data_IF_213146758862
#
_entry.id   IF_213146758862
#
_cell.length_a   1.000
_cell.length_b   1.000
_cell.length_c   1.000
_cell.angle_alpha   90.00
_cell.angle_beta   90.00
_cell.angle_gamma   90.00
#
_symmetry.space_group_name_H-M   'P 1'
#
loop_
_entity.id
_entity.type
_entity.pdbx_description
1 polymer ?
#
# COMPACT_ATOMS: atom_id res chain seq x y z
N UNK A 1 -13.71 -25.20 -10.01
CA UNK A 1 -12.54 -23.80 -9.40
C UNK A 1 -12.21 -23.07 -11.21
N UNK A 2 -12.54 -21.60 -10.83
CA UNK A 2 -12.32 -20.71 -11.77
C UNK A 2 -11.19 -19.62 -11.25
N UNK A 3 -10.81 -19.02 -12.56
CA UNK A 3 -9.80 -18.06 -12.09
C UNK A 3 -10.24 -17.08 -13.12
N UNK A 4 -9.81 -15.35 -12.38
CA UNK A 4 -10.42 -14.54 -13.43
C UNK A 4 -8.98 -13.83 -14.48
N UNK A 5 -9.10 -13.35 -15.35
CA UNK A 5 -8.50 -13.35 -16.28
C UNK A 5 -7.32 -12.19 -15.42
N UNK A 6 -5.81 -12.06 -15.78
CA UNK A 6 -4.80 -11.37 -14.94
C UNK A 6 -5.17 -9.93 -15.42
N UNK A 7 -4.67 -8.74 -14.35
CA UNK A 7 -4.69 -7.46 -14.72
C UNK A 7 -3.07 -7.55 -15.01
N UNK A 8 -2.66 -7.35 -16.10
CA UNK A 8 -1.13 -7.24 -16.30
C UNK A 8 -0.28 -6.33 -15.48
N UNK A 9 -1.02 -5.12 -14.82
CA UNK A 9 -0.27 -4.25 -13.56
C UNK A 9 -1.44 -3.56 -12.59
N UNK A 10 -1.61 -3.30 -11.42
CA UNK A 10 -1.99 -2.64 -10.44
C UNK A 10 -1.31 -1.72 -8.98
N UNK A 11 -1.72 -1.08 -8.67
CA UNK A 11 -1.60 -1.10 -7.69
C UNK A 11 -2.72 -1.81 -6.11
N UNK A 12 -1.26 -2.43 -5.45
CA UNK A 12 -2.46 -3.53 -4.61
C UNK A 12 -2.00 -2.41 -3.23
N UNK A 13 -3.37 -2.23 -2.33
CA UNK A 13 -2.95 -1.80 -1.15
C UNK A 13 -3.68 -3.30 -0.21
N UNK A 14 -2.84 -3.36 0.60
CA UNK A 14 -2.83 -4.51 1.97
C UNK A 14 -2.88 -4.14 2.91
N UNK A 15 -3.45 -4.56 4.15
CA UNK A 15 -2.99 -4.45 5.37
C UNK A 15 -1.42 -5.31 5.82
N UNK A 16 -0.53 -4.81 6.34
CA UNK A 16 0.18 -5.26 6.68
C UNK A 16 0.79 -4.96 8.39
N UNK A 17 1.14 -6.03 9.18
CA UNK A 17 1.55 -6.26 11.05
C UNK A 17 2.62 -6.68 11.12
N UNK A 18 2.59 -6.63 12.49
CA UNK A 18 4.32 -7.27 12.99
C UNK A 18 3.23 -7.99 14.85
N UNK A 19 3.37 -8.83 14.53
CA UNK A 19 3.44 -9.50 16.36
C UNK A 19 1.74 -9.87 16.06
N UNK A 20 0.93 -11.27 16.34
CA UNK A 20 -0.39 -11.24 16.81
C UNK A 20 -1.32 -11.08 16.92
N UNK A 21 -1.03 -9.62 17.94
CA UNK A 21 -1.56 -8.38 18.32
C UNK A 21 -2.60 -7.70 17.20
N UNK A 22 -1.41 -7.57 16.04
CA UNK A 22 -2.06 -6.90 15.39
C UNK A 22 -2.33 -7.50 13.53
N UNK A 23 -2.58 -9.27 14.11
CA UNK A 23 -3.46 -9.71 13.02
C UNK A 23 -4.74 -9.05 12.62
N UNK A 24 -3.83 -9.43 11.16
CA UNK A 24 -5.37 -8.66 10.33
C UNK A 24 -5.84 -10.21 9.61
N UNK A 25 -6.63 -10.43 9.41
CA UNK A 25 -7.73 -11.34 8.81
C UNK A 25 -7.46 -11.57 7.17
N UNK A 26 -6.94 -12.81 6.86
CA UNK A 26 -6.92 -13.05 5.38
C UNK A 26 -7.53 -12.42 4.40
N UNK A 27 -9.06 -12.80 4.64
CA UNK A 27 -10.12 -11.98 4.16
C UNK A 27 -10.23 -10.37 3.83
N UNK A 28 -9.50 -9.99 4.98
CA UNK A 28 -9.94 -8.18 5.29
C UNK A 28 -7.98 -7.47 4.47
N UNK A 29 -7.12 -8.69 4.40
CA UNK A 29 -5.42 -8.20 4.13
C UNK A 29 -6.01 -7.33 2.91
N UNK A 30 -6.71 -7.63 1.97
CA UNK A 30 -6.85 -6.80 0.88
C UNK A 30 -7.42 -5.72 0.80
N UNK A 31 -7.09 -4.39 1.09
CA UNK A 31 -7.86 -3.15 1.20
C UNK A 31 -8.41 -2.58 -0.04
N UNK A 32 -7.52 -2.68 -0.90
CA UNK A 32 -8.14 -2.03 -2.55
C UNK A 32 -7.10 -2.50 -3.50
N UNK A 33 -7.82 -2.77 -4.60
CA UNK A 33 -6.98 -2.83 -6.03
C UNK A 33 -7.45 -1.49 -7.14
N UNK A 34 -6.05 -0.96 -7.52
CA UNK A 34 -6.57 0.52 -7.97
C UNK A 34 -5.60 0.40 -9.38
N UNK A 35 -6.57 1.24 -10.06
CA UNK A 35 -5.52 1.64 -11.73
C UNK A 35 -4.22 1.92 -11.59
N UNK A 36 -3.33 0.72 -12.39
CA UNK A 36 -1.97 0.75 -12.43
C UNK A 36 -1.35 2.55 -13.03
N UNK A 37 -2.51 3.21 -14.08
CA UNK A 37 -2.10 4.63 -14.36
C UNK A 37 -2.14 5.80 -13.38
N UNK A 38 -2.50 5.30 -12.07
CA UNK A 38 -2.71 6.97 -11.02
C UNK A 38 -1.22 6.77 -10.28
N UNK A 39 -0.53 8.04 -10.45
CA UNK A 39 0.46 8.59 -10.07
C UNK A 39 0.53 8.25 -8.57
N UNK A 40 2.10 7.98 -7.78
CA UNK A 40 2.35 7.76 -6.78
C UNK A 40 1.46 8.69 -5.61
N UNK A 41 2.11 10.37 -6.17
CA UNK A 41 1.23 10.90 -5.26
C UNK A 41 -0.16 11.20 -4.94
N UNK A 42 -1.02 10.29 -5.69
CA UNK A 42 -2.23 10.37 -5.60
C UNK A 42 -2.78 8.86 -5.22
N UNK A 43 -1.88 7.77 -5.01
CA UNK A 43 -2.10 6.52 -4.60
C UNK A 43 -1.39 7.06 -2.70
N UNK A 44 -0.49 7.79 -2.38
CA UNK A 44 -0.61 8.07 -1.36
C UNK A 44 -1.41 8.85 -0.73
N UNK A 45 -2.50 10.20 -1.28
CA UNK A 45 -3.31 10.32 -0.57
C UNK A 45 -4.51 9.65 -0.76
N UNK A 46 -4.55 8.76 -1.15
CA UNK A 46 -5.96 7.78 -0.92
C UNK A 46 -5.93 6.68 -0.11
N UNK A 47 -4.44 6.16 -0.08
CA UNK A 47 -3.71 5.09 1.03
C UNK A 47 -3.97 5.98 2.52
N UNK A 48 -3.83 7.03 2.88
CA UNK A 48 -3.39 7.70 3.91
C UNK A 48 -5.06 8.41 4.55
N UNK A 49 -6.12 8.30 2.97
CA UNK A 49 -7.55 8.57 3.67
C UNK A 49 -8.47 7.20 3.82
N UNK A 50 -7.56 6.11 3.10
CA UNK A 50 -8.03 4.70 3.74
C UNK A 50 -7.69 4.35 5.16
N UNK A 51 -6.11 4.68 5.35
CA UNK A 51 -6.03 4.42 6.83
C UNK A 51 -6.73 5.70 7.73
N UNK A 52 -7.31 6.50 7.41
CA UNK A 52 -8.44 7.48 8.87
C UNK A 52 -9.60 6.87 8.51
N UNK A 53 -9.87 6.32 7.34
CA UNK A 53 -11.63 5.95 7.26
C UNK A 53 -11.22 4.42 8.04
N UNK A 54 -10.64 3.18 8.34
CA UNK A 54 -10.81 2.35 9.13
C UNK A 54 -9.98 2.72 10.19
N UNK A 55 -9.10 3.77 11.02
CA UNK A 55 -8.34 3.57 12.24
C UNK A 55 -8.75 4.77 13.02
N UNK A 56 -9.33 5.88 12.67
CA UNK A 56 -9.96 7.05 12.70
C UNK A 56 -11.47 6.93 13.59
N UNK A 57 -11.78 7.89 15.04
CA UNK A 57 -12.98 8.00 15.19
C UNK A 57 -13.74 8.91 14.53
N UNK A 58 -14.87 9.45 14.37
CA UNK A 58 -15.49 10.40 14.11
C UNK A 58 -14.92 11.95 14.31
N UNK A 59 -14.22 12.09 15.81
CA UNK A 59 -13.76 13.34 15.89
C UNK A 59 -12.36 13.69 15.02
N UNK A 60 -11.65 12.36 15.11
CA UNK A 60 -10.25 12.92 14.24
C UNK A 60 -10.05 12.51 12.86
N UNK A 61 -11.43 11.99 12.22
CA UNK A 61 -11.90 12.09 11.10
C UNK A 61 -12.44 13.77 10.65
N UNK A 62 -13.03 14.17 11.32
CA UNK A 62 -13.15 15.64 11.15
C UNK A 62 -12.43 16.71 11.59
N UNK A 63 -10.95 16.57 12.34
CA UNK A 63 -9.88 17.06 12.65
C UNK A 63 -9.21 16.89 11.60
N UNK A 64 -8.88 16.13 10.87
CA UNK A 64 -7.56 15.46 9.41
C UNK A 64 -8.60 16.42 8.56
N UNK A 65 -9.91 16.72 8.28
CA UNK A 65 -10.44 16.98 7.44
C UNK A 65 -10.47 18.57 7.22
N UNK A 66 -10.64 19.38 8.42
CA UNK A 66 -10.45 20.44 8.72
C UNK A 66 -8.89 20.80 8.49
N UNK A 67 -7.59 20.15 8.91
CA UNK A 67 -6.71 20.47 8.74
C UNK A 67 -5.59 19.18 8.61
N UNK A 68 -4.97 19.02 7.55
CA UNK A 68 -4.35 17.70 7.17
C UNK A 68 -3.09 17.44 7.86
N UNK A 69 -2.72 18.51 8.53
CA UNK A 69 -1.33 18.91 9.48
C UNK A 69 -1.54 18.13 10.94
N UNK A 70 -2.99 17.86 10.64
CA UNK A 70 -3.33 17.13 12.35
C UNK A 70 -3.24 15.79 12.02
N UNK A 71 -2.97 15.32 10.81
CA UNK A 71 -2.85 13.62 11.18
C UNK A 71 -1.69 13.28 11.44
N UNK A 72 -1.34 12.21 12.20
CA UNK A 72 -0.91 11.31 13.19
C UNK A 72 -0.12 10.63 12.01
N UNK A 73 -0.81 10.04 11.18
CA UNK A 73 -0.47 9.15 10.22
C UNK A 73 -0.35 9.64 8.93
N UNK A 74 0.75 10.24 8.43
CA UNK A 74 0.78 10.80 7.10
C UNK A 74 1.40 9.83 6.50
N UNK A 75 0.93 9.37 5.57
CA UNK A 75 1.32 8.26 3.98
C UNK A 75 2.64 8.97 3.60
N UNK A 76 3.56 8.42 3.76
CA UNK A 76 4.82 8.07 3.47
C UNK A 76 5.48 7.42 2.13
N UNK A 77 6.23 7.97 1.28
CA UNK A 77 6.47 6.57 0.25
C UNK A 77 7.65 6.04 1.12
N UNK A 78 8.01 4.79 0.40
CA UNK A 78 9.03 4.05 0.48
C UNK A 78 10.28 4.74 0.17
N UNK A 79 11.70 4.29 0.50
CA UNK A 79 13.21 4.59 0.58
C UNK A 79 14.15 3.10 -0.38
N UNK A 80 14.65 3.62 -1.12
CA UNK A 80 15.23 3.04 -2.43
C UNK A 80 17.18 3.46 -1.25
N UNK A 81 18.16 2.98 -0.96
CA UNK A 81 19.02 3.31 -0.37
C UNK A 81 18.63 4.64 0.47
N UNK A 82 17.80 5.04 1.07
CA UNK A 82 17.54 6.68 1.70
C UNK A 82 16.90 7.48 0.55
N UNK A 83 17.04 7.39 -0.46
CA UNK A 83 16.12 8.28 -1.56
C UNK A 83 14.79 7.93 -1.53
N UNK A 84 13.74 9.19 -1.55
CA UNK A 84 12.42 8.67 -1.72
C UNK A 84 12.32 7.98 -2.90
N UNK A 85 11.26 6.73 -2.91
CA UNK A 85 10.70 6.28 -4.34
C UNK A 85 9.54 5.89 -4.40
N UNK A 86 8.72 6.71 -5.09
CA UNK A 86 7.38 6.49 -5.40
C UNK A 86 6.79 5.29 -5.61
N UNK A 87 7.45 4.32 -5.52
CA UNK A 87 6.68 2.20 -6.35
C UNK A 87 6.16 2.32 -5.12
N UNK A 88 6.11 2.61 -4.36
CA UNK A 88 5.70 2.17 -2.72
C UNK A 88 5.10 3.29 -1.83
N UNK A 89 3.86 2.70 -0.96
CA UNK A 89 3.66 4.13 -0.09
C UNK A 89 3.21 3.17 1.27
N UNK A 90 3.53 3.97 2.86
CA UNK A 90 3.26 2.86 3.53
C UNK A 90 2.46 4.59 4.37
N UNK A 91 1.56 3.32 5.59
CA UNK A 91 0.62 4.37 5.81
C UNK A 91 0.14 3.69 7.42
N UNK A 92 0.50 4.73 8.85
CA UNK A 92 -0.11 4.02 9.80
C UNK A 92 1.29 3.04 10.42
N UNK A 93 0.65 3.01 11.72
CA UNK A 93 1.93 2.32 12.49
C UNK A 93 2.04 0.67 12.63
N UNK A 94 0.69 0.44 13.63
CA UNK A 94 0.87 -1.23 13.74
C UNK A 94 -0.55 -1.75 14.16
N UNK A 95 -1.53 -2.10 13.25
CA UNK A 95 -1.47 -2.49 11.52
C UNK A 95 -1.28 -1.11 11.09
N UNK A 96 -0.36 -1.24 9.40
CA UNK A 96 -0.16 -0.17 8.93
C UNK A 96 -0.55 -0.85 7.34
N UNK A 97 -1.42 0.30 6.31
CA UNK A 97 -1.54 0.15 5.01
C UNK A 97 0.28 -0.01 4.19
N UNK A 98 -0.20 -0.96 3.40
CA UNK A 98 1.01 -0.72 2.75
C UNK A 98 0.09 -1.18 0.92
N UNK A 99 0.79 -0.10 0.16
CA UNK A 99 0.62 0.09 -1.42
C UNK A 99 1.81 0.20 -2.31
N UNK A 100 1.26 -0.80 -3.12
CA UNK A 100 2.73 -0.93 -4.00
C UNK A 100 2.32 -1.41 -5.41
N UNK A 101 3.39 -1.18 -6.68
CA UNK A 101 3.29 -1.61 -7.65
C UNK A 101 2.93 -3.33 -7.95
N UNK A 102 1.89 -4.11 -8.69
CA UNK A 102 2.24 -5.45 -8.43
C UNK A 102 2.04 -5.72 -10.10
N UNK A 103 2.13 -7.29 -10.93
CA UNK A 103 2.17 -7.78 -11.91
C UNK A 103 1.01 -8.91 -11.74
N UNK A 104 0.70 -9.03 -12.80
CA UNK A 104 -0.25 -10.40 -12.81
C UNK A 104 -1.46 -10.28 -11.61
N UNK A 105 -1.96 -9.93 -11.14
CA UNK A 105 -3.16 -9.79 -10.38
C UNK A 105 -4.41 -10.19 -10.63
N UNK A 106 -4.88 -11.39 -9.92
CA UNK A 106 -5.81 -12.28 -10.11
C UNK A 106 -6.33 -12.66 -9.09
N UNK A 107 -8.03 -13.11 -9.28
CA UNK A 107 -8.17 -14.08 -7.53
C UNK A 107 -8.64 -15.18 -8.78
N UNK A 108 -8.27 -16.62 -7.66
CA UNK A 108 -8.86 -17.84 -7.84
C UNK A 108 -10.14 -17.85 -6.94
N UNK A 109 -10.77 -18.45 -7.49
CA UNK A 109 -12.37 -19.23 -6.71
C UNK A 109 -12.55 -20.56 -6.62
N UNK A 110 -12.37 -21.32 -5.37
CA UNK A 110 -12.42 -22.19 -4.95
C UNK A 110 -14.47 -22.51 -5.15
N UNK A 111 -13.79 -24.21 -4.54
CA UNK A 111 -15.86 -24.18 -5.42
C UNK A 111 -15.97 -24.43 -4.02
N UNK A 112 -15.96 -23.88 -2.95
CA UNK A 112 -16.62 -23.50 -1.87
C UNK A 112 -16.80 -21.87 -1.87
N UNK A 113 -16.56 -21.05 -2.82
CA UNK A 113 -17.04 -19.97 -2.93
C UNK A 113 -15.49 -19.00 -2.57
N UNK A 114 -14.85 -19.54 -1.58
CA UNK A 114 -13.87 -18.99 -1.07
C UNK A 114 -12.90 -18.10 -2.25
N UNK A 115 -12.42 -16.98 -1.71
CA UNK A 115 -11.89 -16.52 -3.11
C UNK A 115 -10.32 -15.97 -2.53
N UNK A 116 -9.32 -16.30 -3.43
CA UNK A 116 -7.67 -16.33 -3.16
C UNK A 116 -7.00 -15.41 -4.33
N UNK A 117 -6.28 -14.32 -3.65
CA UNK A 117 -6.08 -13.24 -4.47
C UNK A 117 -4.43 -13.76 -4.99
N UNK A 118 -4.22 -13.56 -5.98
CA UNK A 118 -2.75 -14.14 -6.50
C UNK A 118 -1.88 -12.78 -7.67
N UNK A 119 -0.70 -12.66 -7.13
CA UNK A 119 -0.27 -11.70 -7.68
C UNK A 119 1.90 -11.64 -7.85
N UNK A 120 2.13 -10.44 -8.09
CA UNK A 120 3.71 -11.17 -8.64
C UNK A 120 3.86 -9.39 -8.19
N UNK A 121 5.04 -9.45 -7.37
CA UNK A 121 5.89 -8.26 -6.87
C UNK A 121 6.56 -7.85 -7.73
N UNK A 122 6.50 -5.77 -8.18
CA UNK A 122 7.82 -5.22 -8.97
C UNK A 122 8.93 -5.37 -8.14
N UNK A 123 9.98 -5.71 -8.73
CA UNK A 123 11.36 -5.82 -8.79
C UNK A 123 11.41 -4.46 -8.16
N UNK A 124 12.61 -4.22 -6.67
CA UNK A 124 12.66 -2.47 -6.66
C UNK A 124 14.21 -2.07 -7.58
N UNK A 125 13.75 -0.77 -7.81
CA UNK A 125 14.63 -0.72 -8.46
C UNK A 125 16.45 -0.73 -7.98
N UNK A 126 17.54 -1.27 -9.05
CA UNK A 126 18.62 -1.14 -8.05
C UNK A 126 19.39 0.28 -8.91
N UNK A 127 18.75 1.31 -7.53
CA UNK A 127 19.46 2.65 -7.82
C UNK A 127 21.02 2.82 -7.80
N UNK A 128 21.88 2.99 -8.51
CA UNK A 128 23.18 2.92 -8.27
C UNK A 128 23.76 4.20 -6.92
N UNK A 129 24.18 3.34 -5.39
CA UNK A 129 24.59 4.20 -4.77
C UNK A 129 25.46 5.32 -5.14
N UNK A 130 24.95 7.13 -4.88
CA UNK A 130 25.30 7.80 -4.86
C UNK A 130 26.62 7.71 -4.82
N UNK A 131 27.77 7.82 -5.72
CA UNK A 131 29.16 8.16 -5.41
C UNK A 131 29.15 9.69 -4.75
N UNK A 132 29.91 9.26 -3.47
CA UNK A 132 30.04 10.42 -3.02
C UNK A 132 31.53 11.67 -3.14
N UNK A 133 30.79 12.84 -2.79
CA UNK A 133 32.03 13.83 -3.43
C UNK A 133 33.57 13.18 -3.68
N UNK A 134 33.98 13.24 -4.87
CA UNK A 134 35.24 12.73 -5.30
C UNK A 134 35.98 14.08 -4.36
N UNK A 135 36.61 14.36 -3.17
CA UNK A 135 37.52 15.03 -2.48
C UNK A 135 38.37 15.36 -4.08
N UNK A 136 38.46 16.56 -3.85
CA UNK A 136 39.53 17.76 -5.20
C UNK A 136 40.68 18.09 -4.20
#
# INVERSE_FOLDING_TARGET
>A
MHTTRPLKSAWLVTWEWIGDHAHVEESEKIVAVLNYRWSSEKVRDLVEQLYAAFKYGPSDKAAVAHNKKTNPYCAEFGSISGVPWGGEVMCGHNPWLYARSVKNFRVKVRDDGTQQCLWEEVPRPNLPQSRGPTEA
#
